data_IF_986972230131
#
_entry.id   IF_986972230131
#
_cell.length_a   1.000
_cell.length_b   1.000
_cell.length_c   1.000
_cell.angle_alpha   90.00
_cell.angle_beta   90.00
_cell.angle_gamma   90.00
#
_symmetry.space_group_name_H-M   'P 1'
#
loop_
_entity.id
_entity.type
_entity.pdbx_description
1 polymer ?
#
# COMPACT_ATOMS: atom_id res chain seq x y z
N UNK A 1 -0.39 3.95 -3.39
CA UNK A 1 -1.27 2.63 -3.56
C UNK A 1 -2.17 2.33 -2.62
N UNK A 2 -3.69 1.70 -2.51
CA UNK A 2 -3.96 1.34 -1.58
C UNK A 2 -3.81 0.03 -0.49
N UNK A 3 -3.62 -0.08 0.53
CA UNK A 3 -3.39 -1.39 1.14
C UNK A 3 -4.67 -2.00 1.71
N UNK A 4 -4.72 -3.05 1.70
CA UNK A 4 -5.73 -4.16 2.64
C UNK A 4 -5.84 -5.39 3.52
N UNK A 5 -5.87 -5.70 4.02
CA UNK A 5 -5.55 -6.96 4.99
C UNK A 5 -6.46 -7.97 4.65
N UNK A 6 -6.99 -7.91 3.29
CA UNK A 6 -8.02 -8.83 2.42
C UNK A 6 -8.88 -9.90 3.44
N UNK A 7 -8.17 -10.45 4.29
CA UNK A 7 -8.58 -11.73 5.09
C UNK A 7 -10.02 -10.47 6.47
N UNK A 8 -10.76 -11.90 7.08
CA UNK A 8 -11.65 -10.95 7.77
C UNK A 8 -10.76 -11.27 9.38
N UNK A 9 -10.87 -10.67 9.97
CA UNK A 9 -10.14 -10.42 10.85
C UNK A 9 -11.19 -10.43 12.57
N UNK A 10 -10.33 -10.46 13.75
CA UNK A 10 -11.33 -10.29 14.59
C UNK A 10 -10.20 -9.41 15.66
N UNK A 11 -11.36 -8.13 16.12
CA UNK A 11 -10.90 -7.63 17.27
C UNK A 11 -11.58 -7.64 18.47
N UNK A 12 -10.96 -8.04 19.42
CA UNK A 12 -11.83 -8.52 20.98
C UNK A 12 -11.91 -7.38 21.80
N UNK A 13 -13.05 -6.93 22.59
CA UNK A 13 -12.56 -5.98 23.47
C UNK A 13 -12.43 -6.35 24.91
N UNK A 14 -11.87 -5.59 25.75
CA UNK A 14 -11.48 -5.48 27.59
C UNK A 14 -12.98 -6.79 28.16
N UNK A 15 -14.05 -6.71 27.75
CA UNK A 15 -14.94 -7.03 28.12
C UNK A 15 -15.18 -8.90 27.10
N UNK A 16 -13.95 -9.37 26.57
CA UNK A 16 -14.00 -10.20 25.47
C UNK A 16 -15.33 -10.13 24.50
N UNK A 17 -15.56 -8.96 24.12
CA UNK A 17 -17.03 -9.11 22.82
C UNK A 17 -16.06 -9.00 21.85
N UNK A 18 -16.32 -10.18 20.94
CA UNK A 18 -15.54 -10.37 19.03
C UNK A 18 -16.38 -9.09 18.44
N UNK A 19 -15.30 -8.77 17.75
CA UNK A 19 -16.08 -7.88 16.34
C UNK A 19 -15.38 -8.92 15.01
N UNK A 20 -16.21 -8.60 14.00
CA UNK A 20 -15.44 -8.80 12.84
C UNK A 20 -14.90 -7.74 12.16
N UNK A 21 -13.39 -7.82 11.77
CA UNK A 21 -13.47 -6.52 11.05
C UNK A 21 -12.45 -6.63 9.97
N UNK A 22 -12.29 -5.54 8.81
CA UNK A 22 -11.29 -5.49 7.87
C UNK A 22 -10.34 -4.27 7.99
N UNK A 23 -9.34 -4.46 7.16
CA UNK A 23 -8.07 -3.60 7.77
C UNK A 23 -7.77 -2.72 6.00
N UNK A 24 -8.17 -1.36 6.24
CA UNK A 24 -7.70 -0.53 5.35
C UNK A 24 -6.76 0.46 5.86
N UNK A 25 -5.64 0.70 4.47
CA UNK A 25 -4.78 1.96 4.52
C UNK A 25 -4.92 2.56 3.06
N UNK A 26 -5.86 3.70 3.85
CA UNK A 26 -5.63 4.80 2.80
C UNK A 26 -4.51 5.85 2.77
N UNK A 27 -3.55 6.18 1.08
CA UNK A 27 -2.28 6.85 1.00
C UNK A 27 -3.28 8.46 1.21
N UNK A 28 -2.53 9.06 2.00
CA UNK A 28 -2.30 10.64 1.37
C UNK A 28 -2.29 11.36 0.76
N UNK A 29 -1.01 10.55 -0.12
CA UNK A 29 -0.81 11.24 -1.38
C UNK A 29 -1.69 10.61 -2.48
N UNK A 30 -2.82 10.13 -2.23
CA UNK A 30 -4.08 9.60 -2.95
C UNK A 30 -3.57 8.13 -3.84
N UNK A 31 -4.35 7.92 -4.60
CA UNK A 31 -3.90 6.43 -5.71
C UNK A 31 -3.56 6.89 -7.31
N UNK A 32 -2.21 6.87 -7.78
CA UNK A 32 -1.75 7.13 -9.07
C UNK A 32 -1.09 5.25 -9.91
N UNK A 33 -1.51 5.32 -10.72
CA UNK A 33 -0.93 3.69 -11.54
C UNK A 33 0.10 4.16 -12.40
N UNK A 34 1.16 3.57 -13.22
CA UNK A 34 1.74 3.63 -14.83
C UNK A 34 0.60 3.05 -15.48
N UNK A 35 0.58 3.79 -16.86
CA UNK A 35 0.16 2.82 -17.87
C UNK A 35 0.96 1.71 -18.23
N UNK A 36 0.59 0.85 -19.30
CA UNK A 36 1.43 0.06 -19.51
C UNK A 36 2.85 0.13 -20.34
N UNK A 37 2.37 1.15 -20.93
CA UNK A 37 3.72 1.57 -21.74
C UNK A 37 4.55 2.65 -21.02
N UNK A 38 4.32 3.01 -19.74
CA UNK A 38 4.76 3.26 -18.85
C UNK A 38 6.02 2.37 -18.21
N UNK A 39 5.09 1.86 -17.61
CA UNK A 39 5.26 0.84 -16.93
C UNK A 39 6.63 -0.13 -17.64
N UNK A 40 6.62 -0.51 -19.08
CA UNK A 40 7.77 -0.76 -19.81
C UNK A 40 9.22 0.17 -19.75
N UNK A 41 8.86 1.25 -19.93
CA UNK A 41 9.49 2.24 -19.76
C UNK A 41 10.49 2.17 -18.42
N UNK A 42 9.63 2.22 -17.61
CA UNK A 42 10.45 2.50 -16.03
C UNK A 42 10.78 0.85 -15.01
N UNK A 43 10.35 0.00 -15.38
CA UNK A 43 10.74 -1.30 -15.40
C UNK A 43 11.52 -1.51 -15.96
N UNK A 44 12.26 -1.17 -17.13
CA UNK A 44 13.27 -1.68 -18.19
C UNK A 44 14.66 -0.46 -17.73
N UNK A 45 14.35 1.07 -17.11
CA UNK A 45 14.94 2.03 -16.55
C UNK A 45 15.66 1.62 -15.52
N UNK A 46 14.75 1.86 -14.39
CA UNK A 46 14.76 1.31 -13.00
C UNK A 46 14.19 -0.06 -12.58
N UNK A 47 14.41 -1.48 -12.57
CA UNK A 47 13.74 -2.38 -11.99
C UNK A 47 13.18 -2.36 -10.84
N UNK A 48 14.25 -1.19 -9.38
CA UNK A 48 13.86 -0.82 -8.10
C UNK A 48 13.51 0.65 -8.23
N UNK A 49 12.66 1.01 -8.79
CA UNK A 49 11.99 2.50 -9.18
C UNK A 49 11.29 2.48 -7.71
N UNK A 50 10.63 1.78 -7.58
CA UNK A 50 9.44 1.75 -6.02
C UNK A 50 10.11 2.01 -5.05
N UNK A 51 11.28 1.00 -4.95
CA UNK A 51 12.23 1.11 -3.71
C UNK A 51 12.88 2.39 -3.49
N UNK A 52 13.37 3.03 -4.95
CA UNK A 52 14.23 4.22 -5.05
C UNK A 52 13.46 5.68 -4.31
N UNK A 53 12.00 5.40 -4.96
CA UNK A 53 11.22 6.22 -4.62
C UNK A 53 10.56 6.51 -3.26
N UNK A 54 10.97 5.11 -2.41
CA UNK A 54 9.93 5.20 -1.32
C UNK A 54 11.81 5.91 -0.57
N UNK A 55 12.98 5.29 -0.76
CA UNK A 55 14.22 6.01 0.05
C UNK A 55 14.19 7.55 -0.48
N UNK A 56 13.96 7.87 -1.53
CA UNK A 56 14.52 9.22 -1.83
C UNK A 56 13.01 10.29 -1.04
N UNK A 57 12.20 10.29 -0.80
CA UNK A 57 10.50 10.59 0.18
C UNK A 57 11.25 10.53 1.16
N UNK A 58 12.15 9.74 1.88
CA UNK A 58 12.35 8.99 3.55
C UNK A 58 13.02 10.42 3.62
N UNK A 59 14.47 10.52 2.70
CA UNK A 59 15.33 11.07 2.93
C UNK A 59 15.46 12.80 2.92
N UNK A 60 14.37 13.18 2.29
CA UNK A 60 14.03 14.83 1.92
C UNK A 60 13.16 15.28 3.26
#
# INVERSE_FOLDING_TARGET
MDGFGVHTFTLVNKAGKSTYVKFHWKPTCGVKCLTDEEAVVVGGTNHSHATKDLYDNIAA
#
